data_IF_191017600423
#
_entry.id   IF_191017600423
#
_cell.length_a   1.000
_cell.length_b   1.000
_cell.length_c   1.000
_cell.angle_alpha   90.00
_cell.angle_beta   90.00
_cell.angle_gamma   90.00
#
_symmetry.space_group_name_H-M   'P 1'
#
loop_
_entity.id
_entity.type
_entity.pdbx_description
1 polymer ?
#
# COMPACT_ATOMS: atom_id res chain seq x y z
N UNK A 1 8.76 12.14 -10.68
CA UNK A 1 8.94 10.94 -11.07
C UNK A 1 10.52 10.06 -10.70
N UNK A 2 11.18 11.41 -10.01
CA UNK A 2 12.77 10.99 -9.69
C UNK A 2 13.41 9.62 -9.29
N UNK A 3 12.56 9.35 -8.29
CA UNK A 3 12.90 8.02 -7.60
C UNK A 3 13.87 7.22 -8.67
N UNK A 4 15.13 7.05 -8.81
CA UNK A 4 15.48 5.47 -9.27
C UNK A 4 15.03 3.99 -8.73
N UNK A 5 14.50 3.21 -9.76
CA UNK A 5 14.18 1.49 -8.66
C UNK A 5 13.05 1.50 -9.27
N UNK A 6 12.25 0.43 -8.98
CA UNK A 6 11.50 -0.55 -8.41
C UNK A 6 10.21 0.04 -7.32
N UNK A 7 10.14 1.54 -7.03
CA UNK A 7 9.17 1.97 -6.13
C UNK A 7 7.53 2.21 -6.83
N UNK A 8 6.47 1.79 -6.10
CA UNK A 8 5.26 1.72 -6.92
C UNK A 8 4.70 2.97 -5.73
N UNK A 9 3.74 3.29 -6.98
CA UNK A 9 3.40 4.74 -7.00
C UNK A 9 1.47 4.76 -6.41
N UNK A 10 1.35 5.04 -5.43
CA UNK A 10 -0.02 4.72 -4.95
C UNK A 10 -0.76 6.49 -4.96
N UNK A 11 -2.05 6.68 -5.60
CA UNK A 11 -2.21 7.58 -6.63
C UNK A 11 -3.91 7.91 -5.79
N UNK A 12 -3.96 9.00 -5.54
CA UNK A 12 -5.27 9.06 -4.50
C UNK A 12 -5.87 9.51 -5.88
N UNK A 13 -7.64 9.04 -6.37
CA UNK A 13 -8.49 9.82 -7.18
C UNK A 13 -9.31 11.06 -7.14
N UNK A 14 -8.66 11.58 -6.08
CA UNK A 14 -9.24 12.88 -6.06
C UNK A 14 -8.34 14.32 -6.47
N UNK A 15 -7.35 13.95 -6.67
CA UNK A 15 -6.06 15.11 -6.98
C UNK A 15 -6.31 15.38 -8.63
N UNK A 16 -6.19 16.76 -9.21
CA UNK A 16 -6.78 16.66 -10.67
C UNK A 16 -5.84 16.08 -11.80
N UNK A 17 -4.80 15.86 -11.50
CA UNK A 17 -3.44 15.34 -12.09
C UNK A 17 -3.51 14.01 -12.03
N UNK A 18 -4.51 13.23 -11.44
CA UNK A 18 -4.57 11.69 -10.87
C UNK A 18 -4.27 10.93 -12.34
N UNK A 19 -5.09 11.07 -13.29
CA UNK A 19 -5.23 10.41 -14.81
C UNK A 19 -4.26 10.58 -15.54
N UNK A 20 -3.66 11.79 -15.39
CA UNK A 20 -2.37 12.02 -15.79
C UNK A 20 -1.10 11.76 -15.67
N UNK A 21 -0.82 11.39 -14.12
CA UNK A 21 -0.12 11.02 -13.62
C UNK A 21 -0.11 10.04 -13.32
N UNK A 22 -0.98 8.87 -13.44
CA UNK A 22 -1.27 7.60 -13.82
C UNK A 22 -0.97 7.00 -14.67
N UNK A 23 -1.02 7.78 -15.84
CA UNK A 23 -0.14 7.71 -17.27
C UNK A 23 0.93 7.74 -17.43
N UNK A 24 1.99 8.82 -16.96
CA UNK A 24 3.03 9.07 -17.12
C UNK A 24 3.85 7.89 -15.96
N UNK A 25 3.47 7.98 -14.72
CA UNK A 25 4.09 6.59 -13.91
C UNK A 25 4.33 5.58 -14.53
N UNK A 26 2.78 5.20 -15.54
CA UNK A 26 3.02 3.83 -15.94
C UNK A 26 3.92 4.03 -17.88
N UNK A 27 4.00 5.02 -17.80
CA UNK A 27 4.71 5.25 -19.07
C UNK A 27 6.50 4.92 -18.75
N UNK A 28 6.80 4.94 -17.64
CA UNK A 28 7.54 4.96 -17.07
C UNK A 28 8.24 3.69 -16.31
N UNK A 29 7.35 2.42 -16.70
CA UNK A 29 7.51 1.57 -16.03
C UNK A 29 7.37 1.25 -14.28
N UNK A 30 6.74 2.69 -13.89
CA UNK A 30 6.30 2.29 -12.12
C UNK A 30 4.83 1.79 -12.41
N UNK A 31 4.93 0.67 -11.09
CA UNK A 31 3.79 0.42 -10.43
C UNK A 31 2.93 1.14 -10.11
N UNK A 32 1.58 1.15 -10.59
CA UNK A 32 0.71 2.27 -10.11
C UNK A 32 -0.55 1.13 -8.96
N UNK A 33 -0.71 2.00 -8.23
CA UNK A 33 -1.97 1.82 -7.62
C UNK A 33 -2.55 2.82 -7.23
N UNK A 34 -4.38 1.82 -7.10
CA UNK A 34 -4.93 2.94 -6.50
C UNK A 34 -4.68 3.26 -4.72
N UNK A 35 -5.02 4.76 -4.70
CA UNK A 35 -4.30 4.97 -2.64
C UNK A 35 -6.09 5.25 -2.51
N UNK A 36 -7.29 4.22 -2.20
CA UNK A 36 -8.28 4.00 -1.92
C UNK A 36 -8.59 5.08 -0.97
N UNK A 37 -9.64 6.09 -0.76
CA UNK A 37 -9.54 7.03 0.52
C UNK A 37 -10.72 6.35 1.64
N UNK A 38 -10.92 5.95 2.56
CA UNK A 38 -11.73 5.20 3.24
C UNK A 38 -11.27 5.95 5.22
N UNK A 39 -12.73 5.55 5.64
CA UNK A 39 -12.94 7.02 6.93
C UNK A 39 -11.73 6.36 8.05
N UNK A 40 -11.13 7.28 8.54
CA UNK A 40 -11.79 8.65 8.34
C UNK A 40 -11.21 9.96 7.31
N UNK A 41 -10.99 9.09 6.06
CA UNK A 41 -10.98 10.10 5.10
C UNK A 41 -12.24 10.60 4.18
N UNK A 42 -12.47 12.13 3.56
CA UNK A 42 -13.42 12.22 3.28
C UNK A 42 -13.15 12.68 2.45
N UNK A 43 -13.89 13.25 1.04
CA UNK A 43 -13.90 13.41 -0.53
C UNK A 43 -14.83 12.27 -1.08
N UNK A 44 -15.00 12.86 -1.99
CA UNK A 44 -16.17 11.87 -3.19
C UNK A 44 -15.67 10.72 -3.37
N UNK A 45 -14.59 10.31 -3.04
CA UNK A 45 -14.34 8.70 -3.27
C UNK A 45 -14.36 8.40 -2.10
N UNK A 46 -14.54 8.60 -1.07
CA UNK A 46 -14.48 8.49 0.52
C UNK A 46 -14.86 7.22 0.89
N UNK A 47 -14.65 6.03 1.06
CA UNK A 47 -15.50 4.73 1.58
C UNK A 47 -15.91 4.77 3.20
N UNK A 48 -17.38 4.69 3.47
CA UNK A 48 -17.74 5.37 5.03
C UNK A 48 -18.21 3.16 5.22
N UNK A 49 -18.02 3.26 6.67
CA UNK A 49 -18.81 1.92 6.96
C UNK A 49 -20.36 1.95 6.87
N UNK A 50 -21.13 3.44 6.93
CA UNK A 50 -22.25 3.03 6.39
C UNK A 50 -22.97 3.45 5.33
N UNK A 51 -21.87 3.64 4.22
CA UNK A 51 -22.72 3.18 3.13
C UNK A 51 -22.95 2.32 2.54
N UNK A 52 -23.81 1.93 1.82
CA UNK A 52 -24.12 0.24 0.89
C UNK A 52 -23.57 -0.09 0.09
N UNK A 53 -23.24 -1.17 0.13
CA UNK A 53 -22.30 -1.70 -0.62
C UNK A 53 -22.24 -1.43 -2.19
N UNK A 54 -23.77 -1.27 -3.06
CA UNK A 54 -23.72 -0.75 -4.25
C UNK A 54 -23.00 0.44 -4.17
N UNK A 55 -22.72 1.82 -3.23
CA UNK A 55 -22.14 2.61 -3.37
C UNK A 55 -20.80 2.80 -3.34
N UNK A 56 -20.53 1.65 -2.40
CA UNK A 56 -18.83 1.37 -2.28
C UNK A 56 -18.52 1.39 -3.86
N UNK A 57 -18.85 0.12 -4.27
CA UNK A 57 -18.69 -0.29 -5.41
C UNK A 57 -18.68 0.93 -6.91
N UNK A 58 -19.74 1.57 -6.77
CA UNK A 58 -19.82 2.43 -7.65
C UNK A 58 -18.41 3.44 -7.72
N UNK A 59 -18.34 3.86 -5.94
CA UNK A 59 -17.01 5.11 -6.07
C UNK A 59 -15.65 3.89 -6.42
N UNK A 60 -15.40 2.64 -6.09
CA UNK A 60 -14.36 1.57 -6.35
C UNK A 60 -14.20 1.92 -8.14
N UNK A 61 -15.48 1.90 -8.41
CA UNK A 61 -15.12 1.97 -10.13
C UNK A 61 -14.87 3.22 -10.75
N UNK A 62 -15.82 4.45 -10.33
CA UNK A 62 -15.43 5.74 -10.26
C UNK A 62 -13.95 5.78 -10.07
N UNK A 63 -13.20 5.73 -9.29
CA UNK A 63 -11.85 5.77 -8.84
C UNK A 63 -10.67 4.86 -9.65
N UNK A 64 -11.47 3.81 -10.10
CA UNK A 64 -10.58 2.87 -10.95
C UNK A 64 -9.86 3.65 -12.43
N UNK A 65 -11.21 4.67 -12.67
CA UNK A 65 -11.19 5.42 -14.00
C UNK A 65 -10.29 6.42 -13.54
N UNK A 66 -10.20 7.14 -12.81
CA UNK A 66 -8.92 8.63 -12.65
C UNK A 66 -7.66 7.64 -12.34
N UNK A 67 -7.62 6.56 -12.09
CA UNK A 67 -6.40 5.75 -11.99
C UNK A 67 -6.43 4.83 -12.50
N UNK A 68 -5.92 5.26 -14.41
CA UNK A 68 -5.32 3.96 -14.93
C UNK A 68 -4.34 3.01 -14.86
N UNK A 69 -4.80 1.97 -15.10
CA UNK A 69 -3.16 0.93 -14.83
C UNK A 69 -3.04 0.52 -13.94
N UNK A 70 -3.81 1.08 -12.80
CA UNK A 70 -4.15 0.07 -11.26
C UNK A 70 -3.46 -1.12 -11.91
N UNK A 71 -2.45 -1.58 -11.20
CA UNK A 71 -2.02 -3.11 -10.79
C UNK A 71 -2.89 -3.39 -9.25
N UNK A 72 -3.17 -2.99 -8.58
CA UNK A 72 -3.57 -3.02 -7.01
C UNK A 72 -4.31 -1.70 -6.82
N UNK A 73 -4.45 -2.30 -5.35
CA UNK A 73 -5.47 -1.09 -4.36
C UNK A 73 -4.39 -0.89 -2.80
N UNK A 74 -4.46 0.75 -2.21
CA UNK A 74 -4.11 0.87 -1.03
C UNK A 74 -4.80 1.31 -0.28
N UNK A 75 -5.32 1.28 1.20
CA UNK A 75 -6.26 2.33 1.84
C UNK A 75 -5.64 3.60 2.05
N UNK A 76 -5.91 5.22 1.86
CA UNK A 76 -5.45 5.90 2.61
C UNK A 76 -6.42 6.38 4.01
N UNK A 77 -5.47 6.10 5.23
CA UNK A 77 -6.15 5.84 5.81
C UNK A 77 -6.74 5.16 6.62
N UNK A 78 -8.28 4.61 6.47
CA UNK A 78 -9.37 4.03 6.82
C UNK A 78 -9.17 3.02 8.49
N UNK A 79 -9.20 3.59 8.80
CA UNK A 79 -8.84 3.04 10.40
C UNK A 79 -9.76 2.59 11.26
N UNK A 80 -10.95 3.02 10.78
CA UNK A 80 -12.58 2.39 10.84
C UNK A 80 -13.07 1.39 9.53
N UNK A 81 -12.80 2.08 8.52
CA UNK A 81 -13.51 0.94 7.25
C UNK A 81 -12.75 -0.16 7.14
N UNK A 82 -11.67 -0.41 7.27
CA UNK A 82 -11.05 -1.64 7.18
C UNK A 82 -11.12 -2.53 8.42
N UNK A 83 -11.84 -2.23 9.71
CA UNK A 83 -12.53 -2.99 10.26
C UNK A 83 -13.93 -3.62 10.08
N UNK A 84 -13.81 -3.09 9.01
CA UNK A 84 -15.56 -3.82 8.31
C UNK A 84 -16.00 -4.87 8.12
N UNK A 85 -15.58 -5.93 8.51
CA UNK A 85 -15.42 -7.52 7.71
C UNK A 85 -16.50 -7.48 6.52
N UNK A 86 -17.88 -7.14 6.68
CA UNK A 86 -18.57 -7.28 5.06
C UNK A 86 -17.80 -6.60 4.20
N UNK A 87 -17.79 -5.01 4.12
CA UNK A 87 -16.77 -4.69 3.23
C UNK A 87 -15.23 -5.18 2.49
N UNK A 88 -15.05 -5.44 3.14
CA UNK A 88 -13.45 -5.73 3.84
C UNK A 88 -13.03 -7.28 2.49
N UNK A 89 -14.90 -8.06 3.22
CA UNK A 89 -14.56 -9.12 2.50
C UNK A 89 -15.31 -9.20 1.21
N UNK A 90 -16.12 -8.31 0.79
CA UNK A 90 -16.85 -7.74 -0.81
C UNK A 90 -15.52 -6.85 -1.29
N UNK A 91 -14.66 -6.47 -0.80
CA UNK A 91 -13.50 -5.37 -1.52
C UNK A 91 -12.43 -6.92 -1.72
N UNK A 92 -12.45 -7.57 -0.84
CA UNK A 92 -10.73 -8.80 -2.00
C UNK A 92 -12.17 -9.59 -3.08
N UNK A 93 -13.18 -10.23 -2.60
CA UNK A 93 -13.39 -10.98 -3.88
C UNK A 93 -13.34 -10.09 -5.25
N UNK A 94 -13.66 -8.88 -4.73
CA UNK A 94 -13.82 -7.82 -6.16
C UNK A 94 -12.26 -7.41 -6.65
N UNK A 95 -11.77 -7.39 -5.83
CA UNK A 95 -10.20 -7.22 -6.47
C UNK A 95 -9.87 -8.58 -7.36
N UNK A 96 -10.11 -9.83 -6.30
CA UNK A 96 -9.34 -11.15 -7.46
C UNK A 96 -10.48 -11.13 -8.85
N UNK A 97 -11.38 -11.13 -8.45
CA UNK A 97 -12.30 -11.04 -9.75
C UNK A 97 -11.89 -9.79 -11.21
N UNK A 98 -10.95 -8.68 -10.54
CA UNK A 98 -10.36 -8.04 -11.27
C UNK A 98 -8.89 -8.24 -11.39
N UNK A 99 -8.49 -9.19 -10.89
CA UNK A 99 -6.68 -9.26 -11.71
C UNK A 99 -6.61 -8.20 -10.72
N UNK A 100 -6.79 -7.64 -9.43
CA UNK A 100 -6.09 -6.72 -8.93
C UNK A 100 -5.40 -7.12 -7.47
N UNK A 101 -4.41 -6.80 -7.01
CA UNK A 101 -3.52 -6.75 -5.60
C UNK A 101 -4.03 -5.56 -4.58
N UNK A 102 -3.79 -6.32 -2.97
CA UNK A 102 -4.45 -5.21 -2.35
C UNK A 102 -3.31 -5.17 -1.50
N UNK A 103 -2.78 -4.07 -1.10
CA UNK A 103 -1.84 -3.38 -0.31
C UNK A 103 -2.23 -3.03 1.20
N UNK A 104 -1.88 -3.39 2.41
CA UNK A 104 -2.27 -2.71 3.76
C UNK A 104 -2.11 -1.71 4.22
N UNK A 105 -2.41 -0.58 3.99
CA UNK A 105 -1.69 0.52 4.64
C UNK A 105 -1.81 -0.02 6.13
N UNK A 106 -2.28 -0.32 7.02
CA UNK A 106 -2.50 -1.11 8.64
C UNK A 106 -2.54 0.18 9.16
N UNK A 107 -2.88 1.11 9.00
CA UNK A 107 -3.65 2.20 9.72
C UNK A 107 -4.44 1.98 11.06
N UNK A 108 -4.61 1.01 11.23
CA UNK A 108 -4.81 0.53 12.67
C UNK A 108 -5.00 -0.71 12.67
N UNK A 109 -4.58 -1.12 13.57
CA UNK A 109 -4.60 -2.59 14.55
C UNK A 109 -5.69 -3.64 14.64
N UNK A 110 -7.16 -2.97 14.29
CA UNK A 110 -8.22 -3.60 14.27
C UNK A 110 -8.58 -3.82 12.46
N UNK A 111 -7.98 -3.70 11.44
CA UNK A 111 -7.72 -3.94 10.26
C UNK A 111 -8.18 -5.66 9.88
N UNK A 112 -9.20 -5.74 9.16
CA UNK A 112 -9.64 -7.57 9.13
C UNK A 112 -9.09 -7.63 7.36
N UNK A 113 -8.40 -6.37 6.46
CA UNK A 113 -8.65 -6.73 5.30
C UNK A 113 -7.71 -7.12 4.90
N UNK A 114 -6.21 -7.39 5.50
CA UNK A 114 -4.95 -8.53 5.14
C UNK A 114 -5.73 -10.27 5.51
N UNK A 115 -6.55 -10.58 6.39
CA UNK A 115 -7.23 -11.52 7.00
C UNK A 115 -7.68 -11.98 6.02
N UNK A 116 -8.62 -10.92 5.28
CA UNK A 116 -10.07 -11.60 4.36
C UNK A 116 -9.26 -11.86 3.00
N UNK A 117 -8.25 -10.99 3.02
CA UNK A 117 -6.89 -11.06 1.44
C UNK A 117 -6.69 -12.36 1.69
N UNK A 118 -6.25 -13.05 2.57
CA UNK A 118 -5.40 -14.24 3.17
C UNK A 118 -6.49 -15.48 2.98
N UNK A 119 -7.78 -15.06 3.10
CA UNK A 119 -8.80 -15.97 3.64
C UNK A 119 -9.06 -17.01 2.02
N UNK A 120 -9.10 -16.04 1.09
CA UNK A 120 -9.34 -16.17 -0.24
C UNK A 120 -8.60 -16.58 -1.77
N UNK A 121 -7.23 -16.07 -0.78
CA UNK A 121 -6.04 -16.14 -1.52
C UNK A 121 -5.67 -15.24 -2.28
N UNK A 122 -6.16 -14.20 -1.89
CA UNK A 122 -5.59 -12.95 -2.82
C UNK A 122 -4.59 -12.16 -2.72
N UNK A 123 -3.84 -11.89 -3.92
CA UNK A 123 -2.40 -11.56 -3.37
C UNK A 123 -2.30 -9.86 -3.06
N UNK A 124 -1.67 -10.25 -1.75
CA UNK A 124 -1.52 -8.95 -0.65
C UNK A 124 -0.14 -9.17 0.06
N UNK A 125 -0.17 -7.47 0.14
CA UNK A 125 0.91 -7.73 1.52
C UNK A 125 0.57 -6.33 2.83
N UNK A 126 1.22 -6.02 2.91
CA UNK A 126 0.86 -5.20 4.55
C UNK A 126 2.14 -4.57 4.98
N UNK A 127 2.10 -3.32 4.94
CA UNK A 127 2.96 -2.26 5.38
C UNK A 127 3.65 -2.59 6.73
N UNK A 128 4.74 -2.97 6.88
CA UNK A 128 5.37 -3.14 8.45
C UNK A 128 6.00 -1.87 8.79
N UNK A 129 6.63 -1.09 7.61
CA UNK A 129 7.27 0.16 8.25
C UNK A 129 6.62 1.74 7.55
N UNK A 130 6.59 2.58 8.39
CA UNK A 130 6.09 3.78 7.95
C UNK A 130 7.11 4.76 8.04
N UNK A 131 7.04 5.45 6.80
CA UNK A 131 8.84 6.19 7.02
C UNK A 131 8.40 7.51 7.54
N UNK A 132 7.63 8.57 7.01
CA UNK A 132 7.73 9.95 7.00
C UNK A 132 6.42 10.43 8.20
N UNK A 133 5.88 9.42 9.45
CA UNK A 133 5.38 10.21 10.08
C UNK A 133 5.75 11.18 10.98
N UNK A 134 6.75 11.07 11.16
CA UNK A 134 7.87 12.51 11.40
C UNK A 134 8.57 13.05 10.41
N UNK A 135 7.63 14.18 9.73
CA UNK A 135 8.67 14.35 8.29
C UNK A 135 9.92 15.35 8.59
N UNK A 136 10.85 15.27 9.38
CA UNK A 136 12.35 15.67 9.34
C UNK A 136 13.34 13.74 8.99
N UNK A 137 14.55 14.65 8.12
CA UNK A 137 15.31 13.93 7.89
C UNK A 137 15.98 12.64 8.69
N UNK A 138 16.03 13.09 10.18
CA UNK A 138 17.01 12.04 11.08
C UNK A 138 15.54 11.45 11.80
N UNK A 139 14.42 11.42 11.33
CA UNK A 139 13.14 10.11 11.47
C UNK A 139 12.71 9.52 10.80
N UNK A 140 12.62 9.70 9.45
CA UNK A 140 12.88 8.99 8.32
C UNK A 140 13.81 8.47 8.16
N UNK A 141 15.31 8.97 7.89
CA UNK A 141 16.39 7.66 8.30
C UNK A 141 16.07 6.68 9.06
N UNK A 142 15.80 7.07 10.13
CA UNK A 142 16.00 6.19 11.45
C UNK A 142 14.64 5.23 10.83
N UNK A 143 13.27 5.42 10.48
CA UNK A 143 12.50 4.19 9.74
C UNK A 143 12.91 3.79 8.91
N UNK A 144 13.67 4.19 8.07
CA UNK A 144 14.46 3.72 6.53
C UNK A 144 15.25 2.36 7.67
N UNK A 145 16.14 2.99 8.61
CA UNK A 145 17.12 1.90 9.18
C UNK A 145 16.30 0.67 10.01
N UNK A 146 14.81 1.38 10.54
CA UNK A 146 14.41 0.13 11.25
C UNK A 146 13.59 -1.25 9.73
N UNK A 147 13.16 -0.62 8.92
CA UNK A 147 13.22 -1.27 7.38
C UNK A 147 14.03 -2.28 7.95
N UNK A 148 15.31 -1.70 7.20
CA UNK A 148 16.23 -2.40 6.88
C UNK A 148 16.77 -3.45 7.73
N UNK A 149 16.71 -3.20 8.98
CA UNK A 149 17.12 -4.33 9.97
C UNK A 149 15.32 -5.40 10.51
N UNK A 150 14.52 -4.97 10.17
CA UNK A 150 13.12 -5.69 9.87
C UNK A 150 13.33 -6.79 8.89
N UNK A 151 13.74 -6.28 7.87
CA UNK A 151 13.80 -7.19 6.47
C UNK A 151 15.19 -8.03 6.77
N UNK A 152 16.50 -7.80 7.58
CA UNK A 152 17.25 -9.04 7.67
C UNK A 152 16.69 -9.95 8.77
N UNK A 153 15.86 -9.28 9.66
CA UNK A 153 15.41 -10.48 10.61
C UNK A 153 14.42 -10.90 10.37
N UNK A 154 13.13 -11.19 9.45
CA UNK A 154 12.07 -11.81 9.15
C UNK A 154 12.15 -11.97 7.20
N UNK A 155 13.33 -11.67 6.95
CA UNK A 155 13.30 -11.92 5.30
C UNK A 155 13.24 -10.64 4.54
N UNK A 156 11.95 -10.11 4.81
CA UNK A 156 11.61 -8.60 3.82
C UNK A 156 10.71 -7.75 5.07
N UNK A 157 10.79 -6.24 4.35
CA UNK A 157 10.02 -5.49 4.87
C UNK A 157 9.17 -4.83 3.74
N UNK A 158 8.08 -4.17 4.20
CA UNK A 158 7.08 -3.36 3.17
C UNK A 158 6.88 -1.81 3.58
N UNK A 159 7.57 -1.35 2.96
CA UNK A 159 7.75 0.03 3.64
C UNK A 159 6.66 1.02 2.80
N UNK A 160 6.03 1.95 3.32
CA UNK A 160 5.16 2.95 2.98
C UNK A 160 5.48 4.41 3.28
N UNK A 161 5.53 5.52 2.86
CA UNK A 161 6.23 7.04 3.12
C UNK A 161 5.12 7.55 1.53
N UNK A 162 5.01 8.91 1.92
CA UNK A 162 4.70 10.09 1.30
C UNK A 162 5.94 10.77 0.28
N UNK A 163 5.93 11.29 -0.69
CA UNK A 163 6.66 12.41 -1.62
C UNK A 163 6.72 13.72 -1.06
N UNK A 164 6.82 13.39 0.55
CA UNK A 164 7.00 14.96 0.84
C UNK A 164 8.99 14.84 0.56
N UNK A 165 9.63 16.85 0.15
CA UNK A 165 10.48 16.53 -0.30
C UNK A 165 11.54 15.79 0.44
N UNK A 166 11.44 16.30 2.38
CA UNK A 166 12.37 15.06 2.76
C UNK A 166 12.12 14.07 2.49
N UNK A 167 11.26 13.48 2.48
CA UNK A 167 11.36 12.15 2.08
C UNK A 167 12.09 11.25 1.02
N UNK A 168 12.24 12.20 0.11
CA UNK A 168 12.61 11.99 -1.46
C UNK A 168 13.83 12.02 -1.34
N UNK A 169 14.40 13.25 -0.68
CA UNK A 169 15.58 13.68 -0.15
C UNK A 169 16.46 12.77 0.37
N UNK A 170 16.18 11.92 1.18
CA UNK A 170 16.44 10.99 2.08
C UNK A 170 16.40 9.72 1.45
N UNK A 171 15.16 9.22 1.03
CA UNK A 171 15.22 7.96 -0.20
C UNK A 171 16.61 7.96 -1.46
N UNK A 172 16.60 9.08 -2.20
CA UNK A 172 17.60 9.40 -2.86
C UNK A 172 18.71 8.92 -2.53
N UNK A 173 19.32 9.38 -1.39
CA UNK A 173 20.95 9.78 -0.42
C UNK A 173 20.76 8.22 -0.39
N UNK A 174 19.87 7.15 0.07
CA UNK A 174 20.11 6.63 1.28
C UNK A 174 19.73 4.62 0.33
N UNK A 175 18.60 5.23 -0.50
CA UNK A 175 18.53 3.78 -1.14
C UNK A 175 19.66 2.86 -2.08
N UNK A 176 20.58 3.37 -2.88
CA UNK A 176 21.77 3.14 -3.68
C UNK A 176 22.29 2.31 -2.61
N UNK A 177 22.26 2.58 -1.30
CA UNK A 177 23.27 1.74 -0.46
C UNK A 177 22.91 0.52 0.28
N UNK A 178 21.45 0.43 -0.26
CA UNK A 178 20.81 -1.61 0.43
C UNK A 178 21.65 -1.74 -0.02
N UNK A 179 22.22 -2.02 -0.77
CA UNK A 179 23.23 -3.97 -1.61
C UNK A 179 23.81 -3.77 -0.66
N UNK A 180 24.67 -2.95 -0.37
CA UNK A 180 26.22 -2.66 0.63
C UNK A 180 25.33 -3.19 2.01
N UNK A 181 24.77 -3.05 2.62
CA UNK A 181 23.72 -3.13 3.53
C UNK A 181 23.07 -4.98 3.56
N UNK A 182 23.36 -5.81 2.61
CA UNK A 182 23.03 -6.93 2.36
C UNK A 182 21.23 -6.81 2.01
N UNK A 183 21.17 -5.85 1.64
CA UNK A 183 19.20 -5.66 1.10
C UNK A 183 19.34 -5.14 0.26
N UNK A 184 18.28 -6.19 -0.65
CA UNK A 184 17.87 -5.71 -1.94
C UNK A 184 16.32 -4.86 -2.19
N UNK A 185 16.24 -3.92 -2.95
CA UNK A 185 14.91 -3.23 -3.18
C UNK A 185 14.28 -3.57 -4.17
N UNK A 186 13.41 -4.97 -3.91
CA UNK A 186 12.57 -5.16 -4.99
C UNK A 186 11.04 -4.46 -5.09
N UNK A 187 10.50 -5.05 -6.90
CA UNK A 187 8.98 -4.26 -6.90
C UNK A 187 8.06 -5.34 -6.07
N UNK A 188 7.06 -4.92 -6.03
CA UNK A 188 6.32 -4.96 -4.99
C UNK A 188 5.13 -6.29 -5.57
N UNK A 189 5.77 -7.22 -6.82
CA UNK A 189 4.58 -8.32 -7.26
C UNK A 189 5.84 -8.99 -6.57
N UNK A 190 6.99 -8.83 -6.81
CA UNK A 190 7.92 -10.11 -6.53
C UNK A 190 8.23 -9.84 -4.96
N UNK A 191 7.51 -8.70 -4.06
CA UNK A 191 7.49 -8.66 -2.74
C UNK A 191 6.33 -9.80 -2.26
N UNK A 192 5.22 -9.81 -2.93
CA UNK A 192 4.01 -10.17 -2.75
C UNK A 192 4.41 -11.85 -2.70
N UNK A 193 4.90 -12.25 -3.93
CA UNK A 193 5.36 -13.27 -4.25
C UNK A 193 6.48 -14.05 -3.37
N UNK A 194 6.91 -13.39 -1.92
CA UNK A 194 8.43 -13.43 -1.52
C UNK A 194 7.24 -13.66 -0.31
N UNK A 195 6.03 -12.93 0.20
CA UNK A 195 5.70 -13.16 0.91
C UNK A 195 4.46 -14.29 1.05
N UNK A 196 3.99 -14.30 0.13
CA UNK A 196 3.49 -15.52 -0.16
C UNK A 196 2.15 -16.04 0.72
N UNK A 197 1.34 -14.60 0.82
CA UNK A 197 -0.06 -13.86 1.53
C UNK A 197 0.60 -14.83 3.07
N UNK A 198 1.22 -14.64 3.50
CA UNK A 198 1.56 -15.15 4.81
C UNK A 198 2.10 -13.30 5.59
N UNK A 199 1.19 -13.62 6.61
CA UNK A 199 1.84 -12.75 8.36
C UNK A 199 3.07 -12.58 8.47
N UNK A 200 3.72 -11.28 8.42
CA UNK A 200 4.67 -11.05 9.61
C UNK A 200 4.19 -11.02 10.92
N UNK A 201 5.58 -11.20 11.78
CA UNK A 201 5.08 -11.58 13.07
C UNK A 201 4.45 -10.30 13.79
N UNK A 202 4.51 -9.27 13.85
CA UNK A 202 4.47 -8.05 13.64
C UNK A 202 2.65 -8.05 13.46
N UNK A 203 1.57 -8.94 12.30
CA UNK A 203 0.94 -8.87 11.96
C UNK A 203 0.12 -10.04 12.31
N UNK A 204 0.16 -10.84 12.79
CA UNK A 204 0.07 -12.89 12.50
C UNK A 204 0.47 -13.01 13.63
N UNK A 205 0.34 -14.70 13.86
CA UNK A 205 1.40 -15.95 14.08
C UNK A 205 1.24 -16.74 13.52
N UNK A 206 2.24 -17.96 12.86
CA UNK A 206 2.48 -18.73 12.14
C UNK A 206 2.02 -17.75 10.89
N UNK A 207 2.08 -17.26 9.93
CA UNK A 207 1.68 -17.07 8.65
C UNK A 207 0.65 -16.34 8.72
N UNK A 208 -0.52 -16.67 9.82
CA UNK A 208 -1.91 -16.39 9.89
C UNK A 208 -1.92 -15.10 10.08
N UNK A 209 -2.44 -13.96 9.79
CA UNK A 209 -3.26 -12.94 9.87
C UNK A 209 -4.16 -12.54 11.42
N UNK A 210 -4.37 -11.81 11.90
CA UNK A 210 -5.28 -11.60 13.30
C UNK A 210 -5.81 -10.87 12.75
#
# INVERSE_FOLDING_TARGET
>A
MALPGPVTLAIMPDTPHATEFAREAHRAGKTVILHMPMDPATGPYAWHPELPLPELESRLNAALLKVPYAAGINNHMGSRMTAEPVAMTWLMAELQRRHLFFVDSRTSAKTVAAAEAQRIGLASVSRDVFLDDERTAEAITRQLQTAIKLAQKQGSAVVIGHPYPVTLDVLERELPRLKAQGVEWIDLRSMISERGNQASAAHGKNGVYR
#
